data_IF_751701324723
#
_entry.id   IF_751701324723
#
_cell.length_a   1.000
_cell.length_b   1.000
_cell.length_c   1.000
_cell.angle_alpha   90.00
_cell.angle_beta   90.00
_cell.angle_gamma   90.00
#
_symmetry.space_group_name_H-M   'P 1'
#
loop_
_entity.id
_entity.type
_entity.pdbx_description
1 polymer ?
#
# COMPACT_ATOMS: atom_id res chain seq x y z
N UNK A 1 41.69 -44.26 13.50
CA UNK A 1 41.83 -45.17 14.32
C UNK A 1 42.54 -44.84 15.80
N UNK A 2 42.66 -45.72 16.64
CA UNK A 2 43.17 -45.55 18.20
C UNK A 2 42.10 -44.97 19.33
N UNK A 3 42.02 -45.65 20.43
CA UNK A 3 40.99 -45.43 21.57
C UNK A 3 41.53 -45.38 22.63
N UNK A 4 41.63 -44.85 23.85
CA UNK A 4 41.33 -45.10 24.80
C UNK A 4 40.59 -43.72 25.67
N UNK A 5 40.13 -43.79 27.11
CA UNK A 5 39.70 -45.07 28.20
C UNK A 5 40.59 -44.33 29.13
N UNK A 6 40.51 -44.17 30.13
CA UNK A 6 39.31 -44.48 31.12
C UNK A 6 39.21 -43.83 32.34
N UNK A 7 38.81 -43.17 33.58
CA UNK A 7 37.31 -43.88 34.47
C UNK A 7 36.59 -43.51 34.77
N UNK A 8 36.08 -43.29 35.72
CA UNK A 8 35.12 -42.45 36.96
C UNK A 8 33.76 -42.68 37.84
N UNK A 9 33.70 -44.10 37.91
CA UNK A 9 32.74 -44.38 39.18
C UNK A 9 32.48 -43.94 40.56
N UNK A 10 31.18 -44.24 41.49
CA UNK A 10 30.28 -43.45 41.30
C UNK A 10 29.61 -43.84 43.12
N UNK A 11 28.88 -43.17 43.06
CA UNK A 11 27.95 -42.98 44.55
C UNK A 11 27.10 -41.81 44.77
N UNK A 12 25.71 -42.22 45.56
CA UNK A 12 24.38 -42.63 45.23
C UNK A 12 23.96 -43.09 47.31
N UNK A 13 23.33 -41.93 47.03
CA UNK A 13 22.08 -42.15 48.34
C UNK A 13 21.02 -40.75 48.52
N UNK A 14 19.39 -40.72 48.03
CA UNK A 14 18.37 -41.16 49.06
C UNK A 14 18.17 -39.80 49.32
N UNK A 15 16.96 -39.23 49.60
CA UNK A 15 15.73 -40.36 49.58
C UNK A 15 14.41 -39.47 49.39
N UNK A 16 13.18 -40.05 49.04
CA UNK A 16 12.05 -39.07 48.99
C UNK A 16 11.77 -38.70 48.00
N UNK A 17 10.22 -37.69 47.66
CA UNK A 17 8.84 -38.45 48.11
C UNK A 17 8.11 -38.50 46.87
N UNK A 18 6.76 -39.53 46.76
CA UNK A 18 6.34 -39.54 45.85
C UNK A 18 4.81 -38.80 46.22
N UNK A 19 4.48 -37.93 44.97
CA UNK A 19 2.75 -37.64 44.81
C UNK A 19 2.61 -37.75 43.49
N UNK A 20 1.59 -38.00 43.02
CA UNK A 20 1.33 -38.28 40.82
C UNK A 20 0.03 -38.07 41.05
N UNK A 21 -0.34 -36.72 40.50
CA UNK A 21 -1.23 -36.63 39.47
C UNK A 21 -1.27 -35.84 38.24
N UNK A 22 -2.03 -35.76 37.44
CA UNK A 22 -2.07 -34.44 36.47
C UNK A 22 -0.83 -34.53 35.19
N UNK A 23 -1.49 -35.42 34.34
CA UNK A 23 -0.89 -35.37 32.70
C UNK A 23 -1.93 -34.02 32.43
N UNK A 24 -0.83 -32.92 31.82
CA UNK A 24 -1.33 -31.88 31.10
C UNK A 24 -0.84 -31.30 30.00
N UNK A 25 -0.76 -32.16 28.77
CA UNK A 25 -0.77 -31.70 27.63
C UNK A 25 -0.55 -30.13 27.31
N UNK A 26 0.49 -29.50 28.06
CA UNK A 26 1.05 -27.78 27.41
C UNK A 26 1.29 -27.56 25.92
N UNK A 27 0.87 -28.11 24.86
CA UNK A 27 0.44 -27.69 23.54
C UNK A 27 0.87 -26.35 23.37
N UNK A 28 1.99 -26.13 22.75
CA UNK A 28 2.59 -24.72 23.21
C UNK A 28 2.12 -23.76 21.40
N UNK A 29 0.76 -23.39 22.55
CA UNK A 29 0.07 -22.61 20.87
C UNK A 29 0.78 -21.36 20.14
N UNK A 30 0.61 -21.62 19.20
CA UNK A 30 1.27 -21.23 17.98
C UNK A 30 0.72 -19.39 18.09
N UNK A 31 1.91 -18.56 18.62
CA UNK A 31 1.84 -17.15 17.97
C UNK A 31 2.47 -16.56 16.46
N UNK A 32 1.91 -17.49 15.79
CA UNK A 32 1.74 -16.92 14.19
C UNK A 32 0.53 -16.44 13.74
N UNK A 33 0.63 -14.93 14.59
CA UNK A 33 -0.75 -14.00 14.14
C UNK A 33 -0.52 -13.63 13.31
N UNK A 34 -1.70 -14.40 12.54
CA UNK A 34 -1.95 -14.17 10.73
C UNK A 34 -2.79 -13.28 10.45
N UNK A 35 -2.39 -11.74 10.90
CA UNK A 35 -3.41 -10.51 11.20
C UNK A 35 -3.26 -10.23 9.70
N UNK A 36 -4.53 -10.55 9.50
CA UNK A 36 -5.10 -10.48 7.99
C UNK A 36 -5.13 -8.64 7.74
N UNK A 37 -4.89 -8.40 7.02
CA UNK A 37 -4.78 -6.93 6.67
C UNK A 37 -5.93 -6.29 6.54
N UNK A 38 -6.16 -5.20 7.80
CA UNK A 38 -8.17 -5.35 7.61
C UNK A 38 -8.92 -4.59 6.19
N UNK A 39 -9.78 -5.09 6.06
CA UNK A 39 -10.88 -4.39 5.36
C UNK A 39 -10.40 -4.43 3.50
N UNK A 40 -8.86 -4.65 3.16
CA UNK A 40 -8.47 -4.26 2.52
C UNK A 40 -9.20 -5.28 1.01
N UNK A 41 -9.63 -5.10 -0.40
CA UNK A 41 -10.32 -5.81 -1.12
C UNK A 41 -10.54 -5.90 -2.76
N UNK A 42 -8.99 -5.56 -2.94
CA UNK A 42 -8.13 -6.19 -4.45
C UNK A 42 -9.30 -5.44 -5.00
N UNK A 43 -9.10 -4.00 -5.34
CA UNK A 43 -10.02 -3.36 -6.18
C UNK A 43 -9.61 -2.32 -6.19
N UNK A 44 -9.89 -1.43 -7.13
CA UNK A 44 -9.62 -0.07 -7.54
C UNK A 44 -10.80 0.86 -7.70
N UNK A 45 -10.95 1.77 -7.09
CA UNK A 45 -12.06 2.66 -7.37
C UNK A 45 -11.92 3.88 -8.39
N UNK A 46 -12.33 3.98 -9.17
CA UNK A 46 -12.09 4.57 -10.33
C UNK A 46 -13.40 6.44 -9.76
N UNK A 47 -13.08 7.82 -9.93
CA UNK A 47 -13.99 8.86 -10.21
C UNK A 47 -13.31 9.71 -10.66
N UNK A 48 -14.31 9.88 -11.97
CA UNK A 48 -14.25 10.97 -12.94
C UNK A 48 -15.05 11.86 -12.59
N UNK A 49 -15.29 13.49 -12.55
CA UNK A 49 -16.07 14.70 -12.49
C UNK A 49 -15.28 15.37 -13.76
N UNK A 50 -16.62 16.35 -14.14
CA UNK A 50 -16.16 16.96 -15.40
C UNK A 50 -17.84 17.99 -15.70
N UNK A 51 -18.09 18.49 -16.49
CA UNK A 51 -19.03 19.69 -16.67
C UNK A 51 -20.41 18.37 -16.49
N UNK A 52 -20.38 17.40 -17.46
CA UNK A 52 -21.29 16.20 -17.58
C UNK A 52 -21.89 15.22 -16.77
N UNK A 53 -21.08 15.25 -15.18
CA UNK A 53 -21.68 15.02 -14.18
C UNK A 53 -20.52 14.57 -12.97
N UNK A 54 -20.52 13.18 -12.41
CA UNK A 54 -19.44 12.65 -12.01
C UNK A 54 -19.63 11.13 -11.93
N UNK A 55 -18.47 10.47 -12.86
CA UNK A 55 -18.95 8.81 -12.96
C UNK A 55 -18.19 7.88 -11.75
N UNK A 56 -18.39 7.00 -11.51
CA UNK A 56 -17.89 6.25 -10.12
C UNK A 56 -17.86 4.51 -10.74
N UNK A 57 -16.84 3.90 -10.70
CA UNK A 57 -17.18 2.65 -10.57
C UNK A 57 -15.83 2.06 -9.53
N UNK A 58 -15.82 1.01 -9.07
CA UNK A 58 -15.32 -0.37 -8.47
C UNK A 58 -15.00 -1.43 -9.25
N UNK A 59 -13.83 -1.77 -9.83
CA UNK A 59 -13.41 -2.65 -10.71
C UNK A 59 -12.84 -3.77 -9.86
N UNK A 60 -12.30 -4.98 -10.54
CA UNK A 60 -11.93 -6.27 -9.62
C UNK A 60 -10.99 -6.71 -11.08
N UNK A 61 -10.21 -7.41 -11.07
CA UNK A 61 -8.68 -7.86 -11.25
C UNK A 61 -8.84 -8.26 -12.81
N UNK A 62 -10.59 -9.21 -13.24
CA UNK A 62 -9.72 -9.76 -14.39
C UNK A 62 -10.82 -8.91 -15.18
N UNK A 63 -11.64 -7.82 -15.41
CA UNK A 63 -11.51 -6.83 -16.68
C UNK A 63 -10.87 -5.71 -16.46
N UNK A 64 -10.32 -5.16 -15.17
CA UNK A 64 -9.88 -4.24 -14.48
C UNK A 64 -9.66 -3.17 -15.69
N UNK A 65 -8.10 -4.09 -16.63
CA UNK A 65 -7.31 -3.41 -17.57
C UNK A 65 -8.35 -2.73 -18.42
N UNK A 66 -9.56 -3.23 -19.23
CA UNK A 66 -10.23 -2.93 -20.12
C UNK A 66 -10.90 -1.88 -19.80
N UNK A 67 -11.63 -2.14 -18.57
CA UNK A 67 -12.85 -1.32 -18.10
C UNK A 67 -12.03 -0.08 -17.78
N UNK A 68 -11.32 -0.10 -17.20
CA UNK A 68 -10.21 0.86 -16.42
C UNK A 68 -9.64 1.84 -18.04
N UNK A 69 -9.31 1.16 -18.91
CA UNK A 69 -8.75 2.19 -19.98
C UNK A 69 -10.14 2.40 -20.59
N UNK A 70 -11.48 1.57 -21.16
CA UNK A 70 -12.58 2.54 -21.39
C UNK A 70 -13.06 3.26 -20.58
N UNK A 71 -13.00 3.17 -19.50
CA UNK A 71 -13.98 4.36 -18.32
C UNK A 71 -12.48 5.54 -18.60
N UNK A 72 -11.71 5.48 -19.28
CA UNK A 72 -10.55 6.67 -18.85
C UNK A 72 -10.47 7.35 -20.59
N UNK A 73 -10.78 6.41 -21.33
CA UNK A 73 -11.13 6.74 -22.52
C UNK A 73 -9.85 7.04 -23.73
N UNK A 74 -9.26 8.24 -24.49
CA UNK A 74 -8.24 8.11 -24.79
C UNK A 74 -7.09 8.28 -24.16
N UNK A 75 -5.86 7.60 -24.66
CA UNK A 75 -4.66 7.26 -23.90
C UNK A 75 -3.97 8.78 -24.10
N UNK A 76 -3.48 9.53 -22.86
CA UNK A 76 -3.20 10.80 -22.39
C UNK A 76 -1.51 10.79 -22.03
N UNK A 77 -0.54 11.19 -22.80
CA UNK A 77 0.63 11.02 -22.25
C UNK A 77 0.55 11.61 -20.88
N UNK A 78 1.12 11.27 -20.19
CA UNK A 78 1.27 12.19 -18.50
C UNK A 78 2.51 13.39 -18.87
N UNK A 79 2.32 14.18 -18.48
CA UNK A 79 3.53 15.71 -18.95
C UNK A 79 3.80 16.08 -17.46
N UNK A 80 3.63 15.97 -16.42
CA UNK A 80 4.32 16.22 -14.65
C UNK A 80 3.53 15.01 -14.04
N UNK A 81 4.73 14.99 -13.08
CA UNK A 81 4.06 14.43 -11.82
C UNK A 81 4.46 14.50 -10.61
N UNK A 82 3.61 14.57 -9.55
CA UNK A 82 4.34 15.07 -7.86
C UNK A 82 3.88 14.33 -7.07
N UNK A 83 4.83 13.82 -6.06
CA UNK A 83 4.22 13.53 -5.08
C UNK A 83 4.21 14.17 -3.45
N UNK A 84 2.87 13.93 -2.84
CA UNK A 84 2.88 14.76 -1.68
C UNK A 84 2.53 13.66 -0.22
N UNK A 85 3.22 14.64 0.80
CA UNK A 85 2.66 13.79 1.95
C UNK A 85 1.50 14.62 2.71
N UNK A 86 0.87 14.05 3.68
CA UNK A 86 -0.24 14.37 4.62
C UNK A 86 -0.35 13.45 5.55
N UNK A 87 -0.65 14.46 7.21
CA UNK A 87 -0.32 13.78 8.10
C UNK A 87 -1.53 12.83 8.32
N UNK A 88 -1.84 11.35 9.11
CA UNK A 88 -2.65 10.46 9.03
C UNK A 88 -3.87 11.01 9.78
N UNK A 89 -3.66 12.00 11.19
CA UNK A 89 -4.87 12.69 11.67
C UNK A 89 -3.77 14.23 11.98
N UNK A 90 -5.30 15.10 12.20
CA UNK A 90 -4.82 16.55 12.59
C UNK A 90 -4.07 16.71 13.63
N UNK A 91 -4.28 15.65 14.62
CA UNK A 91 -3.98 15.76 15.99
C UNK A 91 -2.28 15.29 16.30
N UNK A 92 -1.70 15.15 15.03
CA UNK A 92 -0.19 14.43 14.82
C UNK A 92 0.45 15.33 15.32
N UNK A 93 1.59 15.26 16.19
CA UNK A 93 2.70 16.28 17.06
C UNK A 93 3.78 15.32 16.63
N UNK A 94 3.80 14.23 15.63
CA UNK A 94 5.32 13.21 15.40
C UNK A 94 5.30 13.21 13.88
N UNK A 95 5.11 14.35 12.84
CA UNK A 95 4.81 13.81 11.51
C UNK A 95 6.21 12.77 10.85
N UNK A 96 7.18 12.65 11.37
CA UNK A 96 8.56 12.24 10.62
C UNK A 96 8.05 10.56 10.37
N UNK A 97 7.39 9.91 11.23
CA UNK A 97 6.95 8.62 10.83
C UNK A 97 5.54 8.37 10.14
N UNK A 98 4.37 9.04 10.76
CA UNK A 98 2.80 8.90 10.77
C UNK A 98 2.37 9.71 9.63
N UNK A 99 2.38 9.63 7.89
CA UNK A 99 2.10 10.29 7.07
C UNK A 99 1.64 9.23 5.96
N UNK A 100 0.25 9.47 5.57
CA UNK A 100 -0.22 9.26 4.36
C UNK A 100 0.52 9.65 2.76
N UNK A 101 1.11 8.85 1.71
CA UNK A 101 1.31 9.68 0.56
C UNK A 101 0.93 9.31 -0.34
N UNK A 102 0.46 10.47 -1.66
CA UNK A 102 -0.43 10.24 -2.44
C UNK A 102 0.39 11.08 -3.62
N UNK A 103 0.11 10.24 -5.15
CA UNK A 103 0.80 11.02 -6.03
C UNK A 103 -0.23 11.49 -7.12
N UNK A 104 -0.24 12.63 -7.45
CA UNK A 104 -1.02 13.97 -8.34
C UNK A 104 -0.33 13.82 -9.69
N UNK A 105 -0.61 13.66 -11.01
CA UNK A 105 -0.26 13.66 -11.96
C UNK A 105 -1.01 14.77 -12.91
N UNK A 106 -0.47 14.90 -13.61
CA UNK A 106 -1.47 15.74 -15.38
C UNK A 106 -1.00 15.57 -16.62
N UNK A 107 -1.93 15.16 -17.29
CA UNK A 107 -2.32 15.34 -18.84
C UNK A 107 -2.87 16.18 -19.41
N UNK A 108 -2.63 16.71 -20.81
CA UNK A 108 -2.66 17.41 -21.80
C UNK A 108 -4.72 17.58 -21.08
N UNK A 109 -5.63 16.64 -20.57
CA UNK A 109 -6.54 17.55 -20.46
C UNK A 109 -7.54 17.39 -19.25
N UNK A 110 -6.74 16.99 -18.30
CA UNK A 110 -6.94 16.40 -17.01
C UNK A 110 -5.78 16.55 -15.65
N UNK A 111 -6.18 16.57 -14.48
CA UNK A 111 -5.44 16.68 -13.30
C UNK A 111 -6.25 14.91 -12.43
N UNK A 112 -5.01 14.73 -12.30
CA UNK A 112 -5.23 12.89 -11.75
C UNK A 112 -4.79 13.00 -10.20
N UNK A 113 -5.26 12.32 -9.50
CA UNK A 113 -4.32 11.55 -8.26
C UNK A 113 -4.70 9.81 -8.08
N UNK A 114 -3.74 9.51 -7.57
CA UNK A 114 -3.94 8.08 -7.13
C UNK A 114 -3.09 7.76 -5.61
N UNK A 115 -3.78 6.92 -5.02
CA UNK A 115 -3.46 6.16 -3.65
C UNK A 115 -3.95 5.29 -3.43
N UNK A 116 -2.97 4.67 -2.19
CA UNK A 116 -3.41 2.82 -1.96
C UNK A 116 -3.61 3.32 -0.24
N UNK A 117 -5.06 3.38 -0.28
CA UNK A 117 -5.81 3.57 1.01
C UNK A 117 -6.09 1.64 1.82
N UNK A 118 -6.62 2.00 3.01
CA UNK A 118 -6.46 0.33 3.64
C UNK A 118 -8.01 -0.45 2.74
N UNK A 119 -8.66 -0.18 2.02
CA UNK A 119 -10.11 -0.31 1.76
C UNK A 119 -9.79 -1.13 0.21
N UNK A 120 -8.57 -0.32 -0.43
CA UNK A 120 -9.24 -0.21 -2.42
C UNK A 120 -7.52 1.02 -2.54
N UNK A 121 -7.40 0.67 -3.86
CA UNK A 121 -6.51 1.55 -4.74
C UNK A 121 -7.68 2.49 -5.20
N UNK A 122 -7.35 4.08 -4.97
CA UNK A 122 -8.36 5.38 -5.29
C UNK A 122 -7.47 5.58 -6.39
N UNK A 123 -8.12 5.73 -7.83
CA UNK A 123 -7.79 6.47 -9.11
C UNK A 123 -8.72 7.51 -9.20
N UNK A 124 -8.33 9.07 -9.39
CA UNK A 124 -9.42 10.02 -9.72
C UNK A 124 -9.17 11.13 -10.71
N UNK A 125 -10.25 11.47 -11.85
CA UNK A 125 -9.73 12.65 -12.37
C UNK A 125 -10.81 14.02 -12.34
N UNK A 126 -10.30 15.32 -12.44
CA UNK A 126 -10.92 16.20 -12.70
C UNK A 126 -10.10 17.73 -13.31
N UNK A 127 -11.10 18.40 -13.91
CA UNK A 127 -10.43 19.38 -14.59
C UNK A 127 -9.71 21.08 -14.13
N UNK A 128 -9.61 20.85 -12.42
CA UNK A 128 -9.40 21.35 -11.20
C UNK A 128 -7.89 20.79 -10.60
N UNK A 129 -6.90 21.21 -10.60
CA UNK A 129 -5.83 20.40 -9.93
C UNK A 129 -6.27 20.53 -8.47
N UNK A 130 -6.59 21.38 -7.83
CA UNK A 130 -6.63 21.76 -6.51
C UNK A 130 -8.05 20.41 -5.89
N UNK A 131 -8.84 20.47 -6.88
CA UNK A 131 -9.61 19.23 -6.87
C UNK A 131 -9.31 17.84 -6.19
N UNK A 132 -8.21 17.74 -6.96
CA UNK A 132 -7.31 16.30 -6.98
C UNK A 132 -6.45 16.43 -5.97
N UNK A 133 -5.96 17.52 -5.73
CA UNK A 133 -4.48 17.83 -4.99
C UNK A 133 -5.37 17.85 -3.59
N UNK A 134 -6.13 17.96 -3.04
CA UNK A 134 -7.34 18.58 -1.60
C UNK A 134 -8.12 17.40 -1.42
N UNK A 135 -8.65 17.36 -1.94
CA UNK A 135 -9.75 16.32 -1.55
C UNK A 135 -9.24 14.63 -2.21
N UNK A 136 -9.85 13.29 -1.72
CA UNK A 136 -9.99 12.06 -2.42
C UNK A 136 -11.67 11.28 -2.09
N UNK A 137 -11.68 11.16 -2.61
CA UNK A 137 -13.49 9.81 -2.86
C UNK A 137 -14.24 11.18 -2.20
N UNK A 138 -14.57 12.26 -2.43
CA UNK A 138 -14.86 13.53 -2.10
C UNK A 138 -14.41 14.45 -1.00
N UNK A 139 -13.87 13.64 -0.12
CA UNK A 139 -13.36 14.27 1.51
C UNK A 139 -12.47 15.02 1.40
N UNK A 140 -11.84 15.83 2.03
CA UNK A 140 -11.27 16.92 2.26
C UNK A 140 -9.98 16.01 2.65
N UNK A 141 -8.73 15.96 2.22
CA UNK A 141 -7.58 15.79 2.94
C UNK A 141 -6.89 16.23 4.09
N UNK A 142 -6.57 15.86 5.09
CA UNK A 142 -5.97 16.33 6.15
C UNK A 142 -4.97 17.62 5.99
N UNK A 143 -4.99 19.11 6.73
CA UNK A 143 -4.37 20.01 6.51
C UNK A 143 -2.71 19.48 7.24
N UNK A 144 -1.73 20.62 6.95
CA UNK A 144 0.05 20.31 6.82
C UNK A 144 -0.01 18.96 5.74
N UNK A 145 -0.49 19.41 4.85
CA UNK A 145 -0.12 19.15 3.36
C UNK A 145 1.48 19.31 2.57
N UNK A 146 2.20 18.69 2.48
CA UNK A 146 3.62 18.93 2.28
C UNK A 146 3.94 18.24 0.71
N UNK A 147 4.65 19.21 -0.13
CA UNK A 147 5.30 18.83 -1.32
C UNK A 147 6.37 17.85 -1.05
N UNK A 148 6.82 17.00 -1.75
CA UNK A 148 7.62 15.60 -1.49
C UNK A 148 8.60 15.94 -3.01
N UNK A 149 8.12 15.60 -4.29
CA UNK A 149 9.13 15.68 -5.35
C UNK A 149 8.24 15.84 -6.35
N UNK A 150 8.53 16.46 -7.65
CA UNK A 150 8.32 16.72 -8.92
C UNK A 150 8.98 16.13 -9.88
N UNK A 151 8.40 15.44 -11.21
CA UNK A 151 9.18 15.95 -12.30
C UNK A 151 8.47 15.63 -13.40
N UNK A 152 8.77 15.80 -15.02
CA UNK A 152 8.08 15.19 -16.51
C UNK A 152 7.54 13.90 -16.40
N UNK A 153 6.37 13.52 -17.02
CA UNK A 153 6.15 12.23 -17.22
C UNK A 153 6.45 11.76 -18.25
N UNK A 154 7.62 10.48 -18.12
CA UNK A 154 7.32 9.57 -19.67
C UNK A 154 6.74 8.19 -20.26
N UNK A 155 5.38 8.46 -19.60
CA UNK A 155 4.55 7.12 -19.94
C UNK A 155 3.39 8.15 -20.02
N UNK A 156 2.31 7.27 -20.61
CA UNK A 156 0.68 7.47 -20.60
C UNK A 156 -0.02 6.84 -19.49
N UNK A 157 -1.31 7.47 -19.53
CA UNK A 157 -2.06 6.54 -18.52
C UNK A 157 -2.69 5.12 -18.76
N UNK A 158 -2.82 5.03 -19.90
CA UNK A 158 -3.25 3.64 -20.36
C UNK A 158 -1.71 2.69 -19.90
N UNK A 159 -0.49 2.63 -20.37
CA UNK A 159 0.76 2.03 -19.72
C UNK A 159 0.61 2.22 -18.01
N UNK A 160 0.05 3.02 -17.03
CA UNK A 160 0.21 3.26 -15.96
C UNK A 160 -0.79 2.52 -15.16
N UNK A 161 -1.82 1.73 -16.52
CA UNK A 161 -2.67 1.46 -15.75
C UNK A 161 -2.29 -0.05 -16.32
N UNK A 162 -1.33 -0.76 -17.14
CA UNK A 162 -1.06 -1.88 -17.57
C UNK A 162 0.30 -2.62 -16.65
N UNK A 163 0.65 -1.25 -15.84
CA UNK A 163 1.48 -1.38 -14.72
C UNK A 163 1.07 -1.73 -13.60
N UNK A 164 -0.17 -1.20 -13.17
CA UNK A 164 -0.67 -1.48 -11.79
C UNK A 164 -1.23 -2.81 -11.84
N UNK A 165 -1.30 -3.28 -12.97
CA UNK A 165 -1.79 -4.90 -12.99
C UNK A 165 -0.73 -5.74 -13.41
N UNK A 166 -0.17 -5.46 -14.33
CA UNK A 166 1.57 -6.53 -14.29
C UNK A 166 1.90 -6.53 -13.35
N UNK A 167 2.06 -5.51 -12.06
CA UNK A 167 3.01 -5.59 -11.00
C UNK A 167 1.85 -6.15 -10.14
N UNK A 168 0.81 -6.46 -10.18
CA UNK A 168 0.00 -6.77 -8.65
C UNK A 168 -0.24 -6.07 -7.96
N UNK A 169 -0.56 -4.45 -8.18
CA UNK A 169 -0.66 -3.65 -7.09
C UNK A 169 -2.09 -3.68 -6.74
N UNK A 170 -2.44 -4.78 -6.72
CA UNK A 170 -3.99 -5.44 -6.08
C UNK A 170 -4.37 -6.45 -5.16
N UNK A 171 -3.58 -7.55 -5.65
CA UNK A 171 -3.22 -8.66 -4.67
C UNK A 171 -2.27 -8.50 -3.21
N UNK A 172 -1.36 -7.77 -3.73
CA UNK A 172 -0.30 -7.01 -2.84
C UNK A 172 -0.99 -6.46 -1.58
N UNK A 173 -1.02 -7.73 -0.26
CA UNK A 173 -1.75 -7.73 0.52
C UNK A 173 -1.29 -6.46 1.61
N UNK A 174 -2.59 -5.76 2.17
CA UNK A 174 -2.53 -4.82 3.22
C UNK A 174 -1.58 -4.99 4.41
N UNK A 175 -0.22 -4.99 4.49
CA UNK A 175 0.81 -4.78 5.61
C UNK A 175 0.38 -3.44 6.23
N UNK A 176 0.72 -2.85 7.63
CA UNK A 176 0.33 -2.21 8.27
C UNK A 176 0.72 -0.39 7.95
N UNK A 177 -0.66 0.66 8.16
CA UNK A 177 -0.89 1.29 7.71
C UNK A 177 0.02 2.51 7.37
N UNK A 178 1.14 2.28 6.52
CA UNK A 178 2.41 3.33 6.90
C UNK A 178 3.76 2.83 5.96
N UNK A 179 3.74 1.74 5.47
CA UNK A 179 4.70 0.79 4.66
C UNK A 179 3.85 0.88 3.42
N UNK A 180 2.84 0.52 3.63
CA UNK A 180 2.18 0.45 1.88
C UNK A 180 1.82 1.07 0.79
N UNK A 181 1.33 2.35 1.46
CA UNK A 181 0.79 3.32 0.91
C UNK A 181 2.17 4.22 0.60
N UNK A 182 3.07 4.59 1.39
CA UNK A 182 4.72 5.31 0.78
C UNK A 182 5.56 4.33 -0.13
N UNK A 183 5.33 2.99 -0.04
CA UNK A 183 6.32 1.95 -0.90
C UNK A 183 5.28 1.92 -2.43
N UNK A 184 3.75 2.19 -2.04
CA UNK A 184 2.87 2.42 -3.08
C UNK A 184 3.20 3.67 -4.38
N UNK A 185 3.11 4.23 -3.50
CA UNK A 185 3.01 6.13 -3.90
C UNK A 185 4.84 5.84 -4.64
N UNK A 186 5.65 5.85 -3.61
CA UNK A 186 7.01 5.81 -4.39
C UNK A 186 6.93 4.92 -5.86
N UNK A 187 6.47 3.33 -5.92
CA UNK A 187 6.26 2.88 -7.23
C UNK A 187 6.05 3.45 -8.17
N UNK A 188 4.64 4.08 -7.86
CA UNK A 188 3.97 4.81 -9.10
C UNK A 188 5.00 5.94 -9.36
N UNK A 189 5.40 7.01 -8.65
CA UNK A 189 6.41 7.81 -8.81
C UNK A 189 7.27 7.55 -9.88
N UNK A 190 8.44 6.58 -9.16
CA UNK A 190 9.56 6.59 -9.96
C UNK A 190 8.97 5.65 -11.67
N UNK A 191 7.72 5.15 -11.26
CA UNK A 191 7.34 4.53 -12.89
C UNK A 191 6.75 5.74 -13.40
N UNK A 192 6.34 6.76 -13.23
CA UNK A 192 5.79 7.75 -14.34
C UNK A 192 7.14 9.01 -14.15
N UNK A 193 7.86 9.28 -13.40
CA UNK A 193 9.05 9.93 -13.66
C UNK A 193 9.91 9.56 -15.09
N UNK A 194 10.24 10.55 -15.50
CA UNK A 194 11.38 10.43 -16.91
C UNK A 194 12.83 10.40 -16.00
N UNK A 195 13.01 10.63 -15.24
CA UNK A 195 14.09 10.61 -14.30
C UNK A 195 13.73 9.12 -13.23
N UNK A 196 15.25 8.40 -13.10
CA UNK A 196 15.18 7.35 -12.15
C UNK A 196 15.89 8.38 -10.48
N UNK A 197 14.79 8.26 -9.38
CA UNK A 197 15.60 8.38 -8.18
C UNK A 197 16.54 7.11 -7.93
N UNK A 198 17.75 7.94 -7.99
CA UNK A 198 18.68 7.07 -7.36
C UNK A 198 18.54 7.04 -6.15
#
# INVERSE_FOLDING_TARGET
MGNRSSSGSSSASGSGSSSSCGSSSSSNGGWQSNIKGGKWKNKLYFESTDKCGTIRHTLKDKDLTTDLKRLVGEDEMITYVTAYKVPLSEMQFTQNVFYHMFIVFETRKWFWSIEKQSDVITLQRKKNKDAVKNKCRRKKRNDGREFMNCDCGNISVHSLIDWLYKKDELDKPYHFLLRNCKHFARAVFNKVAKSEEV
#
